data_IF_990585061483
#
_entry.id   IF_990585061483
#
_cell.length_a   1.000
_cell.length_b   1.000
_cell.length_c   1.000
_cell.angle_alpha   90.00
_cell.angle_beta   90.00
_cell.angle_gamma   90.00
#
_symmetry.space_group_name_H-M   'P 1'
#
loop_
_entity.id
_entity.type
_entity.pdbx_description
1 polymer ?
#
# COMPACT_ATOMS: atom_id res chain seq x y z
N UNK A 1 2.16 -1.22 -15.60
CA UNK A 1 1.03 -1.19 -15.11
C UNK A 1 0.46 -0.45 -13.66
N UNK A 2 0.27 0.92 -14.11
CA UNK A 2 0.29 1.89 -13.15
C UNK A 2 -0.49 2.40 -12.09
N UNK A 3 -0.29 1.78 -10.26
CA UNK A 3 -1.40 2.01 -9.57
C UNK A 3 -1.58 3.81 -9.40
N UNK A 4 -2.90 4.14 -9.45
CA UNK A 4 -3.03 5.39 -9.69
C UNK A 4 -2.49 5.72 -7.48
N UNK A 5 -1.90 6.91 -6.91
CA UNK A 5 -2.83 7.76 -6.05
C UNK A 5 -3.56 7.50 -5.16
N UNK A 6 -3.35 6.75 -3.76
CA UNK A 6 -4.48 6.92 -3.33
C UNK A 6 -5.11 5.52 -3.05
N UNK A 7 -4.71 4.56 -4.19
CA UNK A 7 -5.07 3.06 -4.02
C UNK A 7 -4.86 2.70 -3.36
N UNK A 8 -5.48 1.84 -2.42
CA UNK A 8 -4.85 0.37 -1.07
C UNK A 8 -4.55 -0.64 -1.99
N UNK A 9 -3.37 -0.85 -1.71
CA UNK A 9 -2.63 -2.44 -2.50
C UNK A 9 -2.35 -3.11 -0.82
N UNK A 10 -2.16 -4.68 -1.18
CA UNK A 10 -1.80 -5.65 -0.72
C UNK A 10 -0.53 -5.54 -1.24
N UNK A 11 0.86 -5.93 -0.52
CA UNK A 11 2.24 -6.26 -0.94
C UNK A 11 2.34 -7.63 -0.60
N UNK A 12 2.30 -8.63 -1.80
CA UNK A 12 2.69 -10.24 -1.41
C UNK A 12 3.88 -10.54 -0.64
N UNK A 13 4.77 -9.63 -1.43
CA UNK A 13 6.11 -10.35 -0.50
C UNK A 13 6.57 -9.81 1.05
N UNK A 14 5.95 -8.96 1.47
CA UNK A 14 6.23 -8.44 2.90
C UNK A 14 4.75 -8.35 3.69
N UNK A 15 3.72 -8.89 2.69
CA UNK A 15 2.22 -8.87 3.58
C UNK A 15 1.55 -7.76 4.18
N UNK A 16 2.07 -6.75 3.72
CA UNK A 16 1.85 -5.26 4.29
C UNK A 16 0.54 -4.78 3.42
N UNK A 17 -0.18 -4.08 3.83
CA UNK A 17 -1.29 -2.79 2.94
C UNK A 17 -0.90 -1.49 3.36
N UNK A 18 -0.97 -0.84 2.58
CA UNK A 18 -1.03 0.73 2.04
C UNK A 18 -1.58 1.34 0.73
N UNK A 19 -1.42 2.59 1.24
CA UNK A 19 -2.01 3.55 0.24
C UNK A 19 -1.01 3.86 -0.65
N UNK A 20 -1.08 3.74 -2.24
CA UNK A 20 0.16 4.13 -3.51
C UNK A 20 -0.28 5.58 -3.34
N UNK A 21 1.51 6.26 -3.02
CA UNK A 21 1.39 7.38 -3.30
C UNK A 21 1.86 7.94 -4.36
N UNK A 22 3.07 7.52 -4.79
CA UNK A 22 3.18 7.49 -6.63
C UNK A 22 3.88 6.71 -7.12
N UNK A 23 4.35 6.20 -8.30
CA UNK A 23 5.85 5.58 -8.63
C UNK A 23 6.25 6.06 -8.05
N UNK A 24 7.28 4.55 -7.69
CA UNK A 24 8.77 4.13 -6.80
C UNK A 24 9.85 4.44 -8.00
N UNK A 25 11.20 4.24 -7.33
CA UNK A 25 12.69 4.60 -8.04
C UNK A 25 12.45 3.38 -8.20
N UNK A 26 13.15 3.43 -10.08
CA UNK A 26 13.18 2.28 -10.67
C UNK A 26 11.92 2.02 -11.15
N UNK A 27 12.10 0.88 -12.19
CA UNK A 27 11.09 0.44 -13.41
C UNK A 27 10.36 -0.16 -12.68
N UNK A 28 9.36 -0.25 -12.87
CA UNK A 28 7.79 -1.10 -12.50
C UNK A 28 7.61 -0.86 -10.49
N UNK A 29 8.63 -0.13 -9.96
CA UNK A 29 8.07 0.24 -8.61
C UNK A 29 6.93 0.86 -7.76
N UNK A 30 6.21 0.74 -7.25
CA UNK A 30 6.23 1.70 -6.45
C UNK A 30 5.43 2.20 -4.87
N UNK A 31 5.71 3.71 -4.72
CA UNK A 31 5.92 3.83 -3.35
C UNK A 31 4.47 3.77 -2.60
N UNK A 32 4.24 3.33 -1.43
CA UNK A 32 3.33 2.70 -0.73
C UNK A 32 3.39 3.35 0.57
N UNK A 33 2.23 3.70 1.12
CA UNK A 33 2.08 4.44 2.86
C UNK A 33 1.47 3.45 3.50
N UNK A 34 2.16 3.28 4.60
CA UNK A 34 0.89 2.64 5.92
C UNK A 34 -0.15 3.41 6.05
N UNK A 35 -0.79 2.81 7.08
CA UNK A 35 -1.82 3.67 7.87
C UNK A 35 -1.01 4.57 8.91
N UNK A 36 0.51 4.04 9.84
CA UNK A 36 1.43 4.55 10.95
C UNK A 36 1.92 5.38 10.10
N UNK A 37 2.01 5.69 8.84
CA UNK A 37 3.20 7.10 8.04
C UNK A 37 4.16 6.71 7.90
N UNK A 38 4.42 5.03 7.86
CA UNK A 38 5.78 4.34 7.43
C UNK A 38 5.60 3.83 5.85
N UNK A 39 6.15 4.73 5.21
CA UNK A 39 6.52 4.62 3.48
C UNK A 39 7.68 3.08 3.03
N UNK A 40 7.09 2.05 2.15
CA UNK A 40 7.99 1.24 1.53
C UNK A 40 7.21 1.22 -0.06
N UNK A 41 8.79 0.45 -0.69
CA UNK A 41 8.57 0.44 -2.25
C UNK A 41 8.39 -0.80 -2.38
N UNK A 42 7.13 -1.44 -3.21
CA UNK A 42 7.16 -3.01 -3.65
C UNK A 42 7.40 -2.66 -5.37
N UNK A 43 7.47 -4.21 -5.68
CA UNK A 43 7.34 -4.27 -7.60
C UNK A 43 6.10 -4.58 -7.69
N UNK A 44 5.23 -3.64 -8.85
CA UNK A 44 3.93 -3.59 -9.43
C UNK A 44 3.97 -4.89 -9.17
N UNK A 45 4.43 -5.81 -9.72
CA UNK A 45 4.22 -7.76 -10.25
C UNK A 45 3.61 -8.27 -9.02
N UNK A 46 4.29 -7.57 -7.49
CA UNK A 46 4.00 -8.39 -6.34
C UNK A 46 3.06 -7.72 -5.80
N UNK A 47 1.66 -6.63 -6.25
CA UNK A 47 0.87 -5.99 -5.84
C UNK A 47 -0.38 -6.71 -6.52
N UNK A 48 -1.63 -6.25 -5.50
CA UNK A 48 -3.02 -6.23 -5.80
C UNK A 48 -3.66 -5.65 -4.92
N UNK A 49 -5.17 -5.51 -5.02
CA UNK A 49 -6.00 -4.66 -4.68
C UNK A 49 -6.24 -4.93 -3.88
N UNK A 50 -6.48 -4.20 -2.08
CA UNK A 50 -6.63 -4.76 -1.01
C UNK A 50 -8.42 -5.01 -0.93
N UNK A 51 -8.29 -5.67 -0.30
CA UNK A 51 -10.14 -6.04 0.23
C UNK A 51 -10.38 -5.18 1.02
N UNK A 52 -11.52 -4.86 1.47
CA UNK A 52 -12.03 -4.14 2.15
C UNK A 52 -11.97 -4.45 3.80
N UNK A 53 -11.64 -6.08 3.91
CA UNK A 53 -11.09 -6.17 5.46
C UNK A 53 -9.14 -6.06 5.39
N UNK A 54 -8.83 -6.27 4.76
CA UNK A 54 -7.26 -5.82 4.76
C UNK A 54 -7.44 -4.29 5.00
N UNK A 55 -7.98 -3.45 4.28
CA UNK A 55 -7.50 -2.46 4.56
C UNK A 55 -8.37 -1.58 6.05
N UNK A 56 -9.62 -2.70 6.25
CA UNK A 56 -9.49 -1.29 8.01
C UNK A 56 -8.92 -2.48 8.82
N UNK A 57 -7.91 -3.87 9.26
CA UNK A 57 -6.94 -3.96 8.97
C UNK A 57 -5.91 -3.11 9.51
N UNK A 58 -5.63 -2.69 8.52
CA UNK A 58 -4.36 -1.55 8.28
C UNK A 58 -4.70 -0.40 8.74
N UNK A 59 -5.94 0.43 9.13
CA UNK A 59 -7.01 1.38 9.68
C UNK A 59 -6.88 1.41 11.37
N UNK A 60 -6.65 0.58 11.37
CA UNK A 60 -7.35 0.34 12.90
C UNK A 60 -6.01 0.50 14.75
N UNK A 61 -5.71 1.81 13.52
CA UNK A 61 -4.18 2.34 14.72
C UNK A 61 -4.78 3.21 15.02
N UNK A 62 -5.88 3.91 14.66
CA UNK A 62 -7.06 4.99 15.08
C UNK A 62 -8.23 4.62 15.80
N UNK A 63 -8.18 4.54 16.73
CA UNK A 63 -9.39 4.94 17.47
C UNK A 63 -9.51 6.60 17.80
N UNK A 64 -10.02 6.97 17.10
CA UNK A 64 -9.84 8.81 17.45
C UNK A 64 -10.85 8.63 18.63
N UNK A 65 -10.88 9.29 19.71
CA UNK A 65 -11.53 9.44 21.05
C UNK A 65 -12.10 11.15 20.76
#
# INVERSE_FOLDING_TARGET
MTYRAGVWVFDRASGRVGKVLRDGEGPDRVLIMSASGIAWQAEAVGLRLATPAERASADDGRVEG
#
